data_IF_591134312352
#
_entry.id   IF_591134312352
#
_cell.length_a   1.000
_cell.length_b   1.000
_cell.length_c   1.000
_cell.angle_alpha   90.00
_cell.angle_beta   90.00
_cell.angle_gamma   90.00
#
_symmetry.space_group_name_H-M   'P 1'
#
loop_
_entity.id
_entity.type
_entity.pdbx_description
1 polymer ?
#
# COMPACT_ATOMS: atom_id res chain seq x y z
N UNK A 1 -9.91 -40.93 -0.86
CA UNK A 1 -9.94 -41.10 1.01
C UNK A 1 -11.30 -40.54 1.24
N UNK A 2 -11.88 -41.75 2.15
CA UNK A 2 -12.82 -41.33 2.70
C UNK A 2 -12.44 -39.72 3.57
N UNK A 3 -14.06 -38.86 2.56
CA UNK A 3 -13.57 -37.49 3.84
C UNK A 3 -14.59 -37.40 4.92
N UNK A 4 -13.86 -36.32 5.69
CA UNK A 4 -14.51 -36.55 7.08
C UNK A 4 -15.70 -35.55 7.20
N UNK A 5 -16.88 -35.40 7.98
CA UNK A 5 -17.58 -34.65 7.97
C UNK A 5 -17.24 -33.54 8.83
N UNK A 6 -17.31 -32.51 8.74
CA UNK A 6 -16.98 -30.85 9.45
C UNK A 6 -17.23 -30.12 8.33
N UNK A 7 -17.49 -28.79 8.98
CA UNK A 7 -18.13 -27.48 8.77
C UNK A 7 -16.97 -26.38 8.91
N UNK A 8 -16.40 -25.72 8.23
CA UNK A 8 -15.42 -24.73 8.76
C UNK A 8 -14.89 -24.15 7.30
N UNK A 9 -13.87 -22.85 8.14
CA UNK A 9 -13.47 -21.75 7.20
C UNK A 9 -11.95 -21.48 7.58
N UNK A 10 -11.55 -21.81 6.43
CA UNK A 10 -9.83 -21.72 6.31
C UNK A 10 -9.78 -20.30 5.59
N UNK A 11 -8.68 -19.73 6.58
CA UNK A 11 -8.43 -18.57 6.13
C UNK A 11 -6.99 -18.24 6.29
N UNK A 12 -6.65 -17.28 5.46
CA UNK A 12 -4.40 -17.21 5.17
C UNK A 12 -4.49 -15.50 5.75
N UNK A 13 -3.93 -14.96 6.61
CA UNK A 13 -3.16 -13.87 7.06
C UNK A 13 -1.77 -13.51 7.29
N UNK A 14 -1.25 -12.74 7.28
CA UNK A 14 0.17 -12.20 7.43
C UNK A 14 0.62 -13.00 8.48
N UNK A 15 1.85 -13.80 7.11
CA UNK A 15 2.30 -15.00 7.99
C UNK A 15 1.60 -16.49 8.50
N UNK A 16 0.12 -16.31 8.80
CA UNK A 16 -0.83 -17.35 9.39
C UNK A 16 -2.05 -17.43 8.53
N UNK A 17 -1.80 -19.20 8.96
CA UNK A 17 -3.13 -19.94 8.47
C UNK A 17 -4.00 -20.05 10.27
N UNK A 18 -5.41 -19.77 9.37
CA UNK A 18 -6.46 -19.80 10.23
C UNK A 18 -7.64 -21.02 10.09
N UNK A 19 -8.33 -21.82 11.30
CA UNK A 19 -9.67 -22.46 10.59
C UNK A 19 -10.40 -22.43 11.52
N UNK A 20 -11.79 -22.06 11.26
CA UNK A 20 -12.41 -21.19 12.68
C UNK A 20 -14.05 -22.58 11.97
N UNK A 21 -14.22 -22.63 13.26
CA UNK A 21 -15.82 -23.81 13.38
C UNK A 21 -16.64 -23.32 14.04
N UNK A 22 -17.87 -23.26 13.72
CA UNK A 22 -19.13 -22.36 14.22
C UNK A 22 -20.35 -23.74 15.18
N UNK A 23 -19.52 -24.52 15.74
CA UNK A 23 -20.74 -25.60 16.33
C UNK A 23 -21.67 -25.45 17.19
N UNK A 24 -22.90 -26.17 16.54
CA UNK A 24 -24.43 -25.87 16.77
C UNK A 24 -24.33 -26.47 18.35
N UNK A 25 -24.73 -25.92 19.39
CA UNK A 25 -25.29 -26.40 21.14
C UNK A 25 -23.59 -26.50 21.77
N UNK A 26 -24.38 -26.93 23.33
CA UNK A 26 -23.96 -26.61 24.57
C UNK A 26 -21.97 -27.09 24.75
N UNK A 27 -21.97 -28.26 23.98
CA UNK A 27 -21.41 -29.59 24.08
C UNK A 27 -19.62 -29.09 23.76
N UNK A 28 -19.47 -28.00 24.30
CA UNK A 28 -18.45 -27.21 23.47
C UNK A 28 -16.97 -28.36 24.14
N UNK A 29 -16.89 -28.77 25.33
CA UNK A 29 -15.88 -29.66 25.73
C UNK A 29 -15.46 -30.62 24.67
N UNK A 30 -16.53 -31.58 24.26
CA UNK A 30 -16.57 -33.22 23.59
C UNK A 30 -16.33 -32.68 22.44
N UNK A 31 -16.59 -31.71 21.69
CA UNK A 31 -16.81 -31.25 20.48
C UNK A 31 -15.36 -30.55 20.08
N UNK A 32 -14.95 -29.58 21.11
CA UNK A 32 -12.85 -29.41 21.24
C UNK A 32 -12.00 -30.24 21.32
N UNK A 33 -12.45 -31.42 21.92
CA UNK A 33 -11.73 -33.02 21.57
C UNK A 33 -11.36 -33.57 20.54
N UNK A 34 -13.14 -34.01 19.63
CA UNK A 34 -12.85 -33.85 17.98
C UNK A 34 -12.36 -33.27 17.81
N UNK A 35 -12.30 -31.81 17.71
CA UNK A 35 -11.88 -30.52 16.60
C UNK A 35 -10.09 -31.02 16.63
N UNK A 36 -9.79 -30.97 18.06
CA UNK A 36 -8.34 -31.10 18.27
C UNK A 36 -7.71 -32.35 17.74
N UNK A 37 -8.56 -33.76 17.59
CA UNK A 37 -8.22 -35.05 17.36
C UNK A 37 -8.08 -34.66 15.92
N UNK A 38 -9.45 -34.68 15.17
CA UNK A 38 -9.64 -34.98 13.64
C UNK A 38 -8.51 -33.66 13.04
N UNK A 39 -8.97 -32.30 13.37
CA UNK A 39 -7.82 -31.60 12.56
C UNK A 39 -6.85 -30.73 13.30
N UNK A 40 -6.35 -30.44 14.69
CA UNK A 40 -5.62 -29.68 15.18
C UNK A 40 -4.39 -31.10 14.57
N UNK A 41 -4.49 -32.33 15.62
CA UNK A 41 -3.26 -33.31 15.66
C UNK A 41 -3.20 -33.65 13.82
N UNK A 42 -3.41 -33.42 13.02
CA UNK A 42 -3.79 -33.67 11.14
C UNK A 42 -2.81 -32.80 10.88
N UNK A 43 -3.06 -31.16 11.36
CA UNK A 43 -2.52 -30.10 10.90
C UNK A 43 -0.90 -30.16 11.15
N UNK A 44 -0.75 -30.88 12.70
CA UNK A 44 0.77 -31.04 13.56
C UNK A 44 1.65 -32.28 12.61
N UNK A 45 0.74 -33.48 12.06
CA UNK A 45 1.15 -34.23 11.51
C UNK A 45 1.24 -33.98 9.59
N UNK A 46 0.74 -33.27 9.26
CA UNK A 46 0.70 -32.32 7.75
C UNK A 46 2.25 -31.41 7.83
N UNK A 47 2.56 -31.01 8.79
CA UNK A 47 3.52 -30.58 9.49
C UNK A 47 4.33 -30.56 9.39
N UNK A 48 4.95 -32.24 10.33
CA UNK A 48 5.73 -33.02 10.13
C UNK A 48 6.14 -33.86 8.82
N UNK A 49 5.20 -33.93 8.15
CA UNK A 49 5.34 -34.52 6.99
C UNK A 49 5.84 -33.58 5.81
N UNK A 50 5.55 -32.04 5.84
CA UNK A 50 6.70 -31.14 5.49
C UNK A 50 7.61 -30.95 5.72
N UNK A 51 8.32 -32.06 6.94
CA UNK A 51 9.74 -31.47 7.20
C UNK A 51 9.94 -30.39 8.60
N UNK A 52 8.33 -29.90 9.48
CA UNK A 52 8.79 -29.23 10.36
C UNK A 52 8.93 -29.99 11.31
N UNK A 53 10.00 -30.21 12.30
CA UNK A 53 9.79 -30.16 13.66
C UNK A 53 8.72 -29.24 14.46
N UNK A 54 7.97 -29.96 15.65
CA UNK A 54 6.91 -29.78 15.93
C UNK A 54 6.90 -30.41 17.15
N UNK A 55 7.21 -29.77 18.47
CA UNK A 55 7.50 -29.78 19.63
C UNK A 55 6.28 -29.47 20.76
N UNK A 56 5.87 -30.05 22.07
CA UNK A 56 4.63 -29.30 23.00
C UNK A 56 5.65 -28.70 23.72
N UNK A 57 5.68 -27.37 23.71
CA UNK A 57 6.08 -25.95 24.46
C UNK A 57 6.37 -26.56 25.84
N UNK A 58 7.70 -26.51 26.30
CA UNK A 58 7.95 -27.52 27.63
C UNK A 58 7.80 -26.27 28.94
N UNK A 59 7.61 -25.04 28.89
CA UNK A 59 7.13 -23.78 29.36
C UNK A 59 5.79 -23.73 29.45
N UNK A 60 5.10 -24.13 28.51
CA UNK A 60 3.91 -23.84 29.11
C UNK A 60 2.99 -25.02 29.95
N UNK A 61 4.06 -26.26 30.24
CA UNK A 61 3.75 -27.21 30.96
C UNK A 61 4.04 -27.13 32.34
N UNK A 62 5.21 -26.70 32.54
CA UNK A 62 5.35 -25.95 33.33
C UNK A 62 4.91 -24.79 34.22
N UNK A 63 3.93 -23.72 33.56
CA UNK A 63 3.33 -22.58 33.69
C UNK A 63 1.97 -22.99 34.42
N UNK A 64 1.43 -23.81 33.47
CA UNK A 64 -0.04 -24.49 33.51
C UNK A 64 -0.61 -25.94 33.27
N UNK A 65 0.14 -26.48 32.81
CA UNK A 65 -0.20 -27.82 32.54
C UNK A 65 0.58 -28.89 31.14
N UNK A 66 0.75 -29.94 31.83
CA UNK A 66 0.29 -30.88 30.22
C UNK A 66 -0.76 -30.80 29.64
N UNK A 67 -2.11 -30.82 30.13
CA UNK A 67 -3.68 -30.75 28.98
C UNK A 67 -3.72 -29.57 28.38
N UNK A 68 -3.02 -28.32 28.99
CA UNK A 68 -3.06 -27.35 28.48
C UNK A 68 -2.11 -26.97 27.25
N UNK A 69 -0.74 -27.16 27.58
CA UNK A 69 0.55 -27.48 26.55
C UNK A 69 0.14 -28.18 25.56
N UNK A 70 -0.66 -29.35 25.45
CA UNK A 70 -0.87 -30.60 24.51
C UNK A 70 -1.79 -29.37 23.67
N UNK A 71 -2.23 -28.15 23.76
CA UNK A 71 -3.26 -27.90 22.43
C UNK A 71 -2.17 -26.34 21.99
N UNK A 72 -0.72 -26.76 22.30
CA UNK A 72 0.26 -25.91 21.33
C UNK A 72 1.05 -26.72 20.83
N UNK A 73 1.82 -26.40 19.65
CA UNK A 73 2.97 -26.96 19.44
C UNK A 73 3.68 -25.65 18.57
N UNK A 74 5.15 -25.73 19.25
CA UNK A 74 5.94 -25.18 18.59
C UNK A 74 6.69 -25.65 17.67
N UNK A 75 6.73 -25.10 16.40
CA UNK A 75 7.35 -25.36 15.08
C UNK A 75 8.18 -24.96 14.39
N UNK A 76 9.55 -25.90 14.20
CA UNK A 76 10.54 -25.12 13.58
C UNK A 76 10.88 -25.59 12.09
N UNK A 77 11.07 -25.23 10.79
CA UNK A 77 11.98 -25.20 9.81
C UNK A 77 12.84 -24.64 9.05
N UNK A 78 14.40 -24.81 9.47
CA UNK A 78 15.45 -24.22 9.29
C UNK A 78 15.48 -22.72 10.09
N UNK A 79 15.08 -21.49 9.66
CA UNK A 79 15.46 -20.37 10.24
C UNK A 79 13.19 -20.07 10.44
N UNK A 80 13.00 -20.46 9.63
CA UNK A 80 11.09 -20.08 9.61
C UNK A 80 10.94 -20.95 11.06
N UNK A 81 10.36 -19.90 11.84
CA UNK A 81 9.51 -20.91 13.22
C UNK A 81 8.01 -20.66 12.81
N UNK A 82 7.29 -21.54 14.18
CA UNK A 82 6.07 -21.42 14.13
C UNK A 82 5.52 -21.43 15.46
N UNK A 83 3.83 -21.06 15.50
CA UNK A 83 3.38 -21.74 16.66
C UNK A 83 1.42 -22.37 15.87
N UNK A 84 1.33 -23.34 16.31
CA UNK A 84 0.31 -24.14 16.15
C UNK A 84 -0.64 -23.78 17.48
N UNK A 85 -1.39 -22.99 17.84
CA UNK A 85 -2.68 -23.05 19.10
C UNK A 85 -4.07 -24.03 18.92
N UNK A 86 -4.72 -24.37 19.40
CA UNK A 86 -5.69 -24.71 19.33
C UNK A 86 -6.73 -23.77 20.53
N UNK A 87 -7.24 -23.01 20.26
CA UNK A 87 -8.58 -22.34 21.09
C UNK A 87 -9.80 -22.11 21.00
N UNK A 88 -10.69 -23.05 21.73
CA UNK A 88 -12.26 -23.00 21.65
C UNK A 88 -12.01 -23.97 20.04
N UNK A 89 -12.86 -23.08 19.58
CA UNK A 89 -13.45 -23.14 18.17
C UNK A 89 -12.48 -22.54 16.81
N UNK A 90 -11.08 -22.14 17.31
CA UNK A 90 -10.37 -21.10 16.18
C UNK A 90 -9.24 -22.21 16.69
N UNK A 91 -8.58 -22.89 15.43
CA UNK A 91 -6.91 -23.22 15.19
C UNK A 91 -6.27 -21.91 14.59
N UNK A 92 -4.72 -21.76 15.15
CA UNK A 92 -4.05 -20.55 14.28
C UNK A 92 -3.13 -21.31 14.17
N UNK A 93 -2.11 -21.69 13.12
CA UNK A 93 -0.63 -21.80 12.68
C UNK A 93 -0.40 -19.99 12.30
N UNK A 94 0.70 -19.72 13.13
CA UNK A 94 1.05 -18.67 12.87
C UNK A 94 2.88 -18.76 12.41
N UNK A 95 3.65 -17.77 11.74
CA UNK A 95 4.49 -18.32 11.07
C UNK A 95 5.92 -17.24 11.46
N UNK A 96 7.10 -17.35 11.95
CA UNK A 96 7.73 -16.00 11.80
C UNK A 96 9.43 -16.21 11.64
N UNK A 97 10.25 -15.29 11.32
CA UNK A 97 11.78 -15.44 11.16
C UNK A 97 12.15 -14.46 12.34
N UNK A 98 13.41 -14.55 12.97
CA UNK A 98 14.05 -13.52 14.05
C UNK A 98 15.35 -12.85 13.34
N UNK A 99 15.70 -13.85 12.44
CA UNK A 99 17.10 -13.50 11.38
C UNK A 99 17.49 -12.09 10.63
N UNK A 100 16.00 -11.38 10.21
CA UNK A 100 16.22 -10.25 9.20
C UNK A 100 15.01 -9.17 9.32
N UNK A 101 15.67 -7.94 9.87
CA UNK A 101 14.24 -7.19 9.61
C UNK A 101 13.15 -7.01 10.67
N UNK A 102 13.52 -7.38 12.33
CA UNK A 102 12.94 -7.25 13.70
C UNK A 102 12.92 -6.22 14.38
N UNK A 103 11.59 -5.88 14.49
CA UNK A 103 11.78 -4.04 15.11
C UNK A 103 11.56 -4.77 16.92
N UNK A 104 11.04 -5.61 16.82
CA UNK A 104 10.39 -5.94 18.12
C UNK A 104 11.44 -6.44 19.30
N UNK A 105 11.82 -6.14 20.39
CA UNK A 105 12.66 -6.90 21.34
C UNK A 105 12.08 -8.16 21.85
N UNK A 106 10.89 -8.51 21.63
CA UNK A 106 11.07 -9.66 22.21
C UNK A 106 10.67 -10.44 21.05
N UNK A 107 10.92 -10.58 19.71
CA UNK A 107 11.37 -11.31 18.93
C UNK A 107 10.78 -11.12 17.56
N UNK A 108 10.70 -11.79 16.40
CA UNK A 108 9.90 -10.92 15.14
C UNK A 108 8.17 -11.90 14.96
N UNK A 109 7.74 -12.85 16.05
CA UNK A 109 6.97 -13.22 16.70
C UNK A 109 5.82 -12.17 16.75
N UNK A 110 6.20 -10.97 16.72
CA UNK A 110 5.51 -9.69 17.03
C UNK A 110 5.63 -8.72 16.50
N UNK A 111 6.14 -8.88 15.51
CA UNK A 111 6.21 -8.11 14.35
C UNK A 111 4.60 -8.22 13.71
N UNK A 112 4.53 -7.14 13.08
CA UNK A 112 3.57 -6.64 12.21
C UNK A 112 4.24 -7.19 10.92
N UNK A 113 3.39 -7.41 9.46
CA UNK A 113 3.64 -7.67 8.11
C UNK A 113 5.23 -8.35 8.03
N UNK A 114 4.84 -9.47 8.58
CA UNK A 114 5.70 -10.36 8.69
C UNK A 114 6.05 -10.95 7.39
N UNK A 115 5.05 -11.44 6.60
CA UNK A 115 5.85 -11.86 4.87
C UNK A 115 6.01 -10.46 4.42
N UNK A 116 6.24 -8.98 4.29
CA UNK A 116 7.15 -8.60 3.87
C UNK A 116 8.58 -8.10 4.19
N UNK A 117 8.45 -9.01 5.59
CA UNK A 117 10.13 -8.67 6.28
C UNK A 117 10.78 -9.73 5.96
N UNK A 118 9.82 -10.62 5.64
CA UNK A 118 10.85 -12.38 5.71
C UNK A 118 11.43 -12.29 4.04
N UNK A 119 13.03 -12.62 4.27
CA UNK A 119 13.73 -12.84 3.10
C UNK A 119 12.89 -13.80 2.34
N UNK A 120 12.92 -13.41 1.61
CA UNK A 120 12.17 -14.12 -0.18
C UNK A 120 12.64 -15.64 -0.34
N UNK A 121 13.48 -16.40 0.19
CA UNK A 121 13.18 -17.93 0.28
C UNK A 121 12.11 -18.03 1.36
N UNK A 122 12.59 -17.87 2.20
CA UNK A 122 11.95 -18.06 3.95
C UNK A 122 10.13 -18.04 3.64
N UNK A 123 9.85 -16.58 3.01
CA UNK A 123 8.95 -16.19 1.99
C UNK A 123 7.88 -17.56 1.59
N UNK A 124 8.68 -17.83 0.43
CA UNK A 124 8.39 -19.42 -0.12
C UNK A 124 7.96 -20.37 0.21
N UNK A 125 8.88 -20.43 1.36
CA UNK A 125 9.02 -21.85 2.33
C UNK A 125 7.55 -21.73 3.26
N UNK A 126 7.25 -20.53 4.07
CA UNK A 126 6.16 -20.20 4.36
C UNK A 126 5.04 -20.39 3.51
N UNK A 127 5.01 -19.99 2.49
CA UNK A 127 4.20 -19.93 1.67
C UNK A 127 3.97 -21.08 1.07
N UNK A 128 4.71 -22.18 0.96
CA UNK A 128 4.51 -23.22 0.41
C UNK A 128 3.40 -24.10 1.57
N UNK A 129 4.22 -23.91 2.90
CA UNK A 129 3.68 -24.56 3.96
C UNK A 129 2.32 -24.13 3.87
N UNK A 130 1.94 -23.01 3.87
CA UNK A 130 0.34 -22.94 4.01
C UNK A 130 -0.72 -22.91 2.78
N UNK A 131 0.09 -23.09 1.86
CA UNK A 131 -1.44 -23.63 0.66
C UNK A 131 -1.11 -25.35 0.73
N UNK A 132 -0.19 -25.99 1.17
CA UNK A 132 -0.35 -27.43 1.07
C UNK A 132 -0.96 -28.09 2.70
N UNK A 133 -0.74 -26.64 4.05
CA UNK A 133 -2.08 -27.36 4.78
C UNK A 133 -3.56 -27.01 3.82
N UNK A 134 -3.72 -25.37 3.26
CA UNK A 134 -5.12 -25.40 3.20
C UNK A 134 -5.46 -26.51 2.30
N UNK A 135 -4.75 -27.10 1.29
CA UNK A 135 -5.11 -28.15 -0.13
C UNK A 135 -5.26 -29.60 1.02
N UNK A 136 -4.63 -29.54 1.99
CA UNK A 136 -5.05 -30.76 2.48
C UNK A 136 -6.56 -30.44 3.48
N UNK A 137 -6.24 -29.66 3.95
CA UNK A 137 -8.05 -29.20 4.77
C UNK A 137 -8.76 -29.23 4.01
N UNK A 138 -9.14 -28.55 3.28
CA UNK A 138 -10.40 -28.93 1.62
C UNK A 138 -9.99 -29.44 1.63
N UNK A 139 -9.61 -30.68 1.36
CA UNK A 139 -9.52 -31.71 0.18
C UNK A 139 -10.00 -32.98 1.32
N UNK A 140 -10.21 -33.17 2.85
CA UNK A 140 -9.92 -33.78 3.64
C UNK A 140 -11.52 -33.59 3.99
N UNK A 141 -11.73 -32.65 4.06
CA UNK A 141 -13.10 -32.27 4.99
C UNK A 141 -13.76 -31.83 3.79
N UNK A 142 -15.25 -31.85 4.30
CA UNK A 142 -16.15 -32.37 3.07
C UNK A 142 -17.06 -30.61 3.21
N UNK A 143 -17.06 -30.29 4.58
CA UNK A 143 -17.56 -28.71 4.50
C UNK A 143 -16.78 -27.61 4.47
N UNK A 144 -15.12 -27.99 4.76
CA UNK A 144 -14.37 -26.84 4.83
C UNK A 144 -14.09 -25.56 3.54
N UNK A 145 -14.20 -24.63 3.32
CA UNK A 145 -14.02 -23.30 2.42
C UNK A 145 -13.30 -22.55 2.95
N UNK A 146 -12.52 -22.30 1.97
CA UNK A 146 -11.54 -21.38 1.95
C UNK A 146 -11.87 -20.02 1.53
N UNK A 147 -12.28 -19.33 2.52
CA UNK A 147 -11.98 -17.82 2.15
C UNK A 147 -10.69 -17.41 1.84
N UNK A 148 -10.92 -16.74 0.59
CA UNK A 148 -9.98 -16.05 0.37
C UNK A 148 -10.28 -14.62 0.39
N UNK A 149 -11.22 -14.07 0.70
CA UNK A 149 -11.91 -12.49 0.63
C UNK A 149 -11.39 -12.10 1.90
N UNK A 150 -10.35 -10.93 1.63
CA UNK A 150 -9.91 -9.83 2.72
C UNK A 150 -10.89 -9.61 3.76
N UNK A 151 -11.03 -9.37 4.56
CA UNK A 151 -12.00 -9.66 5.16
C UNK A 151 -11.42 -7.57 5.82
N UNK A 152 -11.07 -7.07 5.13
CA UNK A 152 -11.20 -6.05 5.51
C UNK A 152 -11.24 -4.97 3.78
N UNK A 153 -12.28 -5.56 3.01
CA UNK A 153 -12.60 -5.37 1.77
C UNK A 153 -11.66 -4.46 0.66
N UNK A 154 -10.50 -5.15 0.89
CA UNK A 154 -9.72 -4.96 -0.44
C UNK A 154 -10.03 -6.00 -1.23
N UNK A 155 -9.81 -5.89 -2.72
CA UNK A 155 -9.43 -6.65 -3.52
C UNK A 155 -8.24 -8.08 -3.04
N UNK A 156 -8.43 -9.67 -3.67
CA UNK A 156 -7.56 -10.28 -3.59
C UNK A 156 -6.23 -9.85 -3.94
N UNK A 157 -5.19 -10.37 -3.33
CA UNK A 157 -3.99 -9.44 -3.65
C UNK A 157 -2.89 -10.37 -5.13
N UNK A 158 -2.58 -9.37 -6.08
CA UNK A 158 -1.70 -9.98 -6.95
C UNK A 158 -0.75 -10.44 -6.55
N UNK A 159 -0.32 -11.83 -6.78
CA UNK A 159 1.01 -12.74 -6.04
C UNK A 159 1.35 -13.62 -6.49
N UNK A 160 2.23 -14.22 -6.69
CA UNK A 160 2.47 -16.29 -6.83
C UNK A 160 1.37 -16.86 -5.59
N UNK A 161 1.02 -16.47 -4.53
CA UNK A 161 -0.42 -16.88 -3.83
C UNK A 161 -1.77 -16.36 -3.84
N UNK A 162 -1.92 -16.04 -4.69
CA UNK A 162 -3.42 -15.56 -4.77
C UNK A 162 -3.62 -15.25 -6.39
N UNK A 163 -4.37 -14.67 -6.71
CA UNK A 163 -4.51 -13.95 -7.94
C UNK A 163 -2.79 -13.65 -9.28
N UNK A 164 -2.94 -14.44 -10.15
CA UNK A 164 -2.28 -13.90 -11.32
C UNK A 164 -2.77 -12.53 -11.53
N UNK A 165 -1.53 -11.81 -12.48
CA UNK A 165 -1.77 -10.58 -12.17
C UNK A 165 -3.05 -10.12 -13.56
N UNK A 166 -3.14 -10.74 -15.04
CA UNK A 166 -4.43 -10.62 -15.78
C UNK A 166 -6.03 -11.40 -14.55
N UNK A 167 -5.83 -12.57 -13.84
CA UNK A 167 -7.17 -12.88 -13.12
C UNK A 167 -7.64 -11.72 -11.72
N UNK A 168 -6.60 -11.00 -11.43
CA UNK A 168 -6.11 -9.87 -10.31
C UNK A 168 -7.45 -8.60 -11.45
N UNK A 169 -6.73 -8.03 -12.76
CA UNK A 169 -7.68 -7.37 -13.74
C UNK A 169 -8.38 -7.58 -13.87
N UNK A 170 -8.92 -8.61 -14.30
CA UNK A 170 -10.49 -9.30 -14.65
C UNK A 170 -11.27 -9.23 -13.33
N UNK A 171 -10.33 -9.26 -12.32
CA UNK A 171 -11.33 -9.21 -10.73
C UNK A 171 -11.38 -7.98 -10.96
N UNK A 172 -10.89 -6.55 -10.70
CA UNK A 172 -10.93 -5.40 -10.90
C UNK A 172 -12.06 -4.70 -11.85
N UNK A 173 -12.64 -5.43 -13.18
CA UNK A 173 -13.43 -5.46 -14.25
C UNK A 173 -14.82 -5.87 -13.49
N UNK A 174 -14.47 -6.77 -13.22
CA UNK A 174 -16.39 -7.04 -12.53
C UNK A 174 -16.60 -6.19 -11.62
N UNK A 175 -15.85 -6.35 -10.59
CA UNK A 175 -16.33 -5.10 -9.73
C UNK A 175 -16.06 -3.56 -9.74
N UNK A 176 -15.71 -3.34 -11.29
CA UNK A 176 -16.15 -1.68 -11.20
C UNK A 176 -17.75 -1.61 -11.92
N UNK A 177 -17.51 -0.31 -11.24
CA UNK A 177 -18.53 0.29 -11.35
C UNK A 177 -18.95 1.24 -12.95
N UNK A 178 -17.69 1.55 -13.60
CA UNK A 178 -17.65 2.03 -14.78
C UNK A 178 -17.39 1.36 -15.75
N UNK A 179 -17.15 -0.06 -15.63
CA UNK A 179 -17.43 -0.67 -17.08
C UNK A 179 -18.69 -2.03 -17.15
N UNK A 180 -19.14 -2.12 -15.78
CA UNK A 180 -20.15 -3.34 -15.58
C UNK A 180 -19.88 -4.60 -15.70
N UNK A 181 -18.34 -5.25 -15.96
CA UNK A 181 -17.76 -6.37 -16.32
C UNK A 181 -17.57 -6.41 -17.56
N UNK A 182 -18.19 -5.70 -18.58
CA UNK A 182 -18.22 -6.05 -20.06
C UNK A 182 -17.47 -4.81 -20.72
N UNK A 183 -15.52 -5.63 -21.04
CA UNK A 183 -15.40 -4.59 -21.47
C UNK A 183 -15.23 -4.53 -23.19
N UNK A 184 -15.87 -5.34 -23.60
CA UNK A 184 -15.83 -5.82 -25.29
C UNK A 184 -16.75 -4.64 -25.93
N UNK A 185 -17.58 -3.97 -25.28
CA UNK A 185 -18.85 -2.89 -25.64
C UNK A 185 -18.06 -1.65 -25.28
N UNK A 186 -17.28 -1.28 -24.32
CA UNK A 186 -16.91 -0.19 -23.71
C UNK A 186 -15.90 0.49 -24.70
N UNK A 187 -15.98 1.27 -25.33
CA UNK A 187 -15.68 2.64 -25.85
C UNK A 187 -14.93 3.67 -25.18
N UNK A 188 -13.60 3.58 -25.40
CA UNK A 188 -12.47 4.14 -24.81
C UNK A 188 -12.56 5.48 -25.45
N UNK A 189 -12.47 6.88 -24.94
CA UNK A 189 -11.95 7.86 -25.59
C UNK A 189 -10.22 7.92 -25.76
N UNK A 190 -10.18 8.78 -27.07
CA UNK A 190 -8.83 9.01 -28.20
C UNK A 190 -8.11 9.57 -26.90
N UNK A 191 -8.77 10.33 -26.21
CA UNK A 191 -8.04 11.38 -25.14
C UNK A 191 -7.25 10.41 -24.49
N UNK A 192 -8.02 9.49 -23.18
CA UNK A 192 -7.77 8.34 -22.27
C UNK A 192 -6.72 7.20 -23.32
N UNK A 193 -6.29 7.27 -24.24
CA UNK A 193 -6.22 6.03 -25.22
C UNK A 193 -4.62 6.68 -25.84
N UNK A 194 -4.37 7.83 -25.97
CA UNK A 194 -3.56 8.54 -26.33
C UNK A 194 -1.92 8.19 -25.46
N UNK A 195 -1.14 7.76 -25.85
CA UNK A 195 0.02 7.59 -25.42
C UNK A 195 1.57 8.64 -25.27
N UNK A 196 1.85 8.73 -24.59
CA UNK A 196 3.70 9.28 -24.31
C UNK A 196 4.21 9.58 -26.30
N UNK A 197 3.66 8.53 -26.73
CA UNK A 197 4.44 8.95 -28.25
C UNK A 197 3.64 9.12 -29.41
N UNK A 198 2.07 9.74 -28.47
CA UNK A 198 1.03 10.19 -29.51
C UNK A 198 0.16 9.17 -30.02
N UNK A 199 0.30 8.12 -30.04
CA UNK A 199 -0.10 6.76 -30.38
C UNK A 199 -1.16 6.22 -29.95
N UNK A 200 -2.14 5.91 -30.14
CA UNK A 200 -3.12 5.24 -29.34
C UNK A 200 -2.88 3.69 -29.05
N UNK A 201 -3.25 3.36 -27.87
CA UNK A 201 -2.83 1.97 -26.73
C UNK A 201 -4.02 1.18 -27.34
N UNK A 202 -4.00 0.17 -27.48
CA UNK A 202 -4.58 -0.86 -27.50
C UNK A 202 -4.82 -2.00 -26.41
N UNK A 203 -6.25 -2.74 -25.95
CA UNK A 203 -6.18 -3.75 -25.10
C UNK A 203 -5.44 -4.58 -25.93
N UNK A 204 -4.09 -5.41 -24.56
CA UNK A 204 -3.33 -6.29 -24.57
C UNK A 204 -2.36 -5.73 -25.52
N UNK A 205 -2.28 -4.47 -26.15
CA UNK A 205 -0.78 -4.21 -26.59
C UNK A 205 0.22 -4.45 -25.91
N UNK A 206 1.48 -4.53 -26.36
CA UNK A 206 2.72 -3.92 -25.58
C UNK A 206 2.62 -2.88 -25.50
N UNK A 207 3.93 -2.43 -24.17
CA UNK A 207 3.99 -0.88 -23.98
C UNK A 207 5.29 -0.81 -23.47
N UNK A 208 5.94 0.44 -23.42
CA UNK A 208 6.95 0.48 -22.42
C UNK A 208 6.58 1.38 -21.96
N UNK A 209 7.36 1.20 -20.43
CA UNK A 209 7.14 2.81 -19.54
C UNK A 209 7.91 2.57 -18.28
N UNK A 210 8.74 3.24 -17.18
CA UNK A 210 9.14 3.81 -16.82
C UNK A 210 8.72 3.74 -15.47
N UNK A 211 9.56 2.93 -14.71
CA UNK A 211 9.04 2.34 -13.00
C UNK A 211 9.39 3.63 -11.85
N UNK A 212 8.77 3.23 -11.22
CA UNK A 212 8.52 4.37 -10.04
C UNK A 212 10.52 4.76 -9.75
N UNK A 213 11.12 3.84 -9.78
CA UNK A 213 12.63 4.66 -9.76
C UNK A 213 13.19 4.99 -11.05
N UNK A 214 12.33 4.85 -12.25
CA UNK A 214 12.76 5.24 -13.79
C UNK A 214 13.45 4.44 -14.52
N UNK A 215 12.90 3.15 -14.25
CA UNK A 215 13.33 2.00 -15.02
C UNK A 215 12.83 1.76 -15.84
N UNK A 216 13.23 1.49 -17.15
CA UNK A 216 12.46 1.03 -18.15
C UNK A 216 11.69 -0.63 -17.70
N UNK A 217 10.22 -0.63 -18.11
CA UNK A 217 9.90 -1.72 -18.23
C UNK A 217 8.69 -2.07 -19.13
N UNK A 218 8.55 -3.22 -19.48
CA UNK A 218 7.41 -3.12 -20.80
C UNK A 218 6.31 -4.70 -19.89
N UNK A 219 5.23 -4.44 -20.43
CA UNK A 219 3.97 -5.59 -20.24
C UNK A 219 3.03 -4.98 -21.27
N UNK A 220 1.86 -5.77 -21.07
CA UNK A 220 0.93 -5.49 -22.02
C UNK A 220 -0.39 -4.96 -21.09
N UNK A 221 -0.57 -3.99 -21.82
CA UNK A 221 -1.45 -3.04 -21.59
C UNK A 221 -3.39 -3.13 -21.49
N UNK A 222 -3.93 -2.93 -20.88
CA UNK A 222 -5.23 -3.31 -20.06
C UNK A 222 -6.26 -2.09 -19.55
N UNK A 223 -6.81 -1.73 -20.57
CA UNK A 223 -7.64 -0.03 -20.08
C UNK A 223 -8.17 -0.19 -18.66
N UNK A 224 -7.76 0.49 -17.81
CA UNK A 224 -8.88 0.72 -16.29
C UNK A 224 -10.00 1.45 -16.51
N UNK A 225 -9.22 2.83 -16.68
CA UNK A 225 -10.63 4.03 -15.82
C UNK A 225 -9.85 5.32 -16.22
N UNK A 226 -10.43 6.15 -17.03
CA UNK A 226 -9.87 7.78 -17.60
C UNK A 226 -8.83 7.31 -18.25
N UNK A 227 -7.49 8.22 -17.89
CA UNK A 227 -6.14 7.59 -18.66
C UNK A 227 -5.40 6.55 -18.06
N UNK A 228 -6.22 5.73 -17.20
CA UNK A 228 -5.20 5.27 -16.20
C UNK A 228 -5.42 3.87 -17.14
N UNK A 229 -4.24 2.66 -17.32
CA UNK A 229 -4.50 1.50 -17.72
C UNK A 229 -3.39 0.20 -16.69
N UNK A 230 -4.18 -0.92 -16.54
CA UNK A 230 -3.56 -1.65 -15.90
C UNK A 230 -2.61 -2.30 -17.28
N UNK A 231 -1.23 -2.57 -16.57
CA UNK A 231 0.12 -3.01 -17.17
C UNK A 231 0.57 -4.36 -16.87
N UNK A 232 -0.12 -5.35 -17.43
CA UNK A 232 0.84 -6.40 -16.89
C UNK A 232 2.42 -6.86 -17.28
N UNK A 233 3.21 -6.95 -16.35
CA UNK A 233 4.82 -6.74 -16.53
C UNK A 233 5.21 -8.18 -16.68
N UNK A 234 4.23 -9.40 -16.03
CA UNK A 234 4.34 -10.87 -15.64
C UNK A 234 3.29 -11.55 -15.16
N UNK A 235 3.88 -12.71 -15.24
CA UNK A 235 2.38 -13.89 -14.17
C UNK A 235 2.27 -13.03 -12.73
N UNK A 236 2.68 -12.41 -12.16
CA UNK A 236 2.42 -11.65 -10.81
C UNK A 236 2.12 -10.10 -10.53
N UNK A 237 3.63 -9.14 -11.90
CA UNK A 237 3.65 -8.21 -12.18
C UNK A 237 2.17 -7.30 -12.66
N UNK A 238 1.56 -6.29 -11.90
CA UNK A 238 0.37 -5.35 -12.55
C UNK A 238 1.25 -4.15 -12.03
N UNK A 239 1.03 -2.87 -12.98
CA UNK A 239 1.31 -1.65 -12.28
C UNK A 239 -0.03 -1.00 -13.14
N UNK A 240 -0.39 0.20 -12.49
CA UNK A 240 -1.13 1.30 -12.79
C UNK A 240 -0.83 2.88 -13.44
N UNK A 241 -0.88 2.83 -14.63
CA UNK A 241 0.26 3.51 -15.36
C UNK A 241 -0.65 4.79 -15.75
N UNK A 242 -0.40 5.95 -16.23
CA UNK A 242 -1.24 6.71 -16.63
C UNK A 242 -0.94 6.55 -18.69
N UNK A 243 -1.54 6.73 -19.58
CA UNK A 243 -1.93 6.60 -21.04
C UNK A 243 -0.24 7.35 -21.40
N UNK A 244 -0.51 8.78 -21.11
CA UNK A 244 0.50 9.88 -21.61
C UNK A 244 1.85 9.47 -20.58
N UNK A 245 2.37 8.25 -19.85
CA UNK A 245 3.27 7.44 -19.33
C UNK A 245 3.71 6.29 -20.09
N UNK A 246 2.58 5.75 -20.94
CA UNK A 246 2.87 4.69 -21.74
C UNK A 246 3.64 5.21 -23.25
N UNK A 247 4.56 4.54 -23.49
CA UNK A 247 4.68 4.56 -24.87
C UNK A 247 4.85 3.05 -25.69
N UNK A 248 3.75 2.99 -26.73
CA UNK A 248 3.60 2.13 -27.86
C UNK A 248 4.69 1.59 -28.23
N UNK A 249 5.76 2.77 -28.95
CA UNK A 249 7.09 2.30 -29.55
C UNK A 249 8.02 2.09 -28.62
N UNK A 250 9.11 1.18 -28.59
CA UNK A 250 9.87 1.48 -27.93
C UNK A 250 11.05 2.72 -27.72
N UNK A 251 11.18 3.24 -27.03
CA UNK A 251 11.26 4.86 -26.62
C UNK A 251 12.81 5.22 -26.29
N UNK A 252 13.44 3.98 -27.03
CA UNK A 252 14.92 4.43 -27.53
C UNK A 252 15.97 3.65 -26.21
N UNK A 253 17.06 4.15 -25.52
CA UNK A 253 17.50 3.08 -24.75
C UNK A 253 17.26 2.91 -23.58
N UNK A 254 16.89 1.32 -23.34
CA UNK A 254 16.10 0.50 -22.24
C UNK A 254 17.10 1.00 -20.94
N UNK A 255 18.32 0.39 -21.29
CA UNK A 255 18.87 0.60 -19.45
C UNK A 255 19.00 2.15 -19.09
N UNK A 256 18.81 3.34 -19.94
CA UNK A 256 18.93 4.43 -19.49
C UNK A 256 17.70 4.77 -18.24
N UNK A 257 18.41 5.36 -17.08
CA UNK A 257 17.54 5.76 -16.26
C UNK A 257 16.37 7.03 -16.18
N UNK A 258 15.32 6.70 -16.45
CA UNK A 258 14.42 8.04 -16.56
C UNK A 258 13.79 8.71 -15.69
N UNK A 259 14.88 9.16 -14.46
CA UNK A 259 14.41 9.91 -13.14
C UNK A 259 15.08 11.26 -12.79
N UNK A 260 15.28 11.81 -13.82
CA UNK A 260 15.46 13.34 -13.81
C UNK A 260 14.97 14.39 -12.71
N UNK A 261 13.15 13.70 -12.83
CA UNK A 261 12.71 14.71 -11.94
C UNK A 261 13.14 14.45 -10.39
N UNK A 262 13.49 12.57 -9.86
CA UNK A 262 13.46 12.53 -9.18
C UNK A 262 14.91 12.72 -8.34
N UNK A 263 15.76 12.97 -9.19
CA UNK A 263 17.40 13.40 -9.04
C UNK A 263 17.13 14.69 -8.61
N UNK A 264 16.33 15.36 -9.48
CA UNK A 264 16.43 17.05 -9.19
C UNK A 264 15.43 17.36 -7.86
N UNK A 265 14.39 16.20 -7.28
CA UNK A 265 13.80 16.74 -6.08
C UNK A 265 14.89 16.24 -5.10
N UNK A 266 15.31 15.18 -4.80
CA UNK A 266 16.63 14.60 -4.28
C UNK A 266 17.27 16.00 -3.41
N UNK A 267 18.22 16.13 -5.04
CA UNK A 267 19.08 17.46 -4.43
C UNK A 267 18.42 18.88 -4.30
N UNK A 268 17.09 19.23 -4.53
CA UNK A 268 16.39 20.17 -3.52
C UNK A 268 16.57 20.18 -2.32
N UNK A 269 15.85 18.50 -1.98
CA UNK A 269 15.63 18.61 -0.60
C UNK A 269 17.55 18.49 -0.10
N UNK A 270 18.25 17.90 -0.57
CA UNK A 270 19.93 18.37 0.27
C UNK A 270 20.36 19.82 0.17
N UNK A 271 20.03 20.58 -1.12
CA UNK A 271 20.20 21.86 -0.68
C UNK A 271 19.43 22.73 0.40
N UNK A 272 17.98 22.35 0.30
CA UNK A 272 17.26 22.97 1.80
C UNK A 272 17.86 22.47 3.22
N UNK A 273 18.18 21.25 3.19
CA UNK A 273 19.04 20.69 4.14
C UNK A 273 20.37 21.68 4.57
N UNK A 274 20.99 21.51 4.01
CA UNK A 274 22.32 22.37 3.67
C UNK A 274 22.16 23.73 4.26
N UNK A 275 21.13 24.77 3.45
CA UNK A 275 20.75 26.14 3.84
C UNK A 275 20.14 25.93 5.44
N UNK A 276 19.01 24.89 6.13
CA UNK A 276 18.94 24.72 6.75
C UNK A 276 20.45 24.48 8.09
N UNK A 277 21.25 23.31 8.00
CA UNK A 277 22.47 23.39 8.56
C UNK A 277 23.39 24.80 8.70
N UNK A 278 23.19 25.94 7.93
CA UNK A 278 23.78 26.60 7.52
C UNK A 278 25.49 26.55 7.06
N UNK A 279 25.20 25.19 6.08
CA UNK A 279 26.45 24.68 5.51
C UNK A 279 26.25 25.32 4.04
N UNK A 280 26.51 26.48 3.68
CA UNK A 280 26.67 27.36 2.53
C UNK A 280 27.54 26.75 1.43
N UNK A 281 28.49 26.57 1.77
CA UNK A 281 29.56 25.90 0.42
C UNK A 281 29.26 24.78 -0.11
N UNK A 282 28.39 23.72 0.87
CA UNK A 282 27.35 22.59 -0.07
C UNK A 282 25.88 23.22 -0.29
N UNK A 283 25.49 24.28 -0.20
CA UNK A 283 24.52 24.63 -0.64
C UNK A 283 24.81 25.52 -2.08
N UNK A 284 25.99 26.17 -1.96
CA UNK A 284 26.20 26.91 -3.35
C UNK A 284 26.43 26.27 -4.27
N UNK A 285 27.33 24.33 -4.23
CA UNK A 285 27.90 23.72 -4.63
C UNK A 285 26.38 22.99 -5.51
N UNK A 286 25.34 22.58 -4.94
CA UNK A 286 23.94 22.00 -5.10
C UNK A 286 23.33 22.99 -6.13
N UNK A 287 23.28 24.47 -5.72
CA UNK A 287 22.98 25.16 -6.44
C UNK A 287 23.39 25.37 -8.59
N UNK A 288 24.73 25.40 -8.10
CA UNK A 288 25.77 25.17 -8.98
C UNK A 288 25.34 24.46 -10.01
N UNK A 289 24.67 23.06 -9.51
CA UNK A 289 24.61 21.25 -9.89
C UNK A 289 23.30 21.55 -10.07
N UNK A 290 22.38 22.04 -9.59
CA UNK A 290 20.35 22.44 -9.94
C UNK A 290 20.73 23.09 -11.19
N UNK A 291 20.65 24.18 -11.06
CA UNK A 291 20.09 25.93 -11.78
C UNK A 291 21.16 26.58 -12.92
N UNK A 292 20.97 26.78 -14.09
CA UNK A 292 21.66 27.68 -14.53
C UNK A 292 21.71 28.78 -14.23
N UNK A 293 23.49 29.31 -14.28
CA UNK A 293 23.99 30.32 -13.34
C UNK A 293 23.28 31.96 -13.75
N UNK A 294 22.60 31.89 -15.04
CA UNK A 294 22.26 32.95 -15.34
C UNK A 294 21.15 33.05 -15.09
N UNK A 295 19.86 32.31 -15.09
CA UNK A 295 18.94 32.11 -15.32
C UNK A 295 17.72 32.44 -13.81
N UNK A 296 17.09 33.31 -14.08
CA UNK A 296 16.11 33.78 -12.33
C UNK A 296 15.46 32.71 -12.55
N UNK A 297 14.99 32.66 -11.17
CA UNK A 297 14.49 31.50 -10.37
C UNK A 297 13.05 32.01 -9.88
N UNK A 298 12.41 30.44 -9.36
CA UNK A 298 10.99 31.63 -8.88
C UNK A 298 10.31 30.30 -8.12
N UNK A 299 9.61 30.86 -7.10
CA UNK A 299 8.64 29.46 -6.60
C UNK A 299 7.18 30.23 -6.89
N UNK A 300 6.22 29.22 -6.57
CA UNK A 300 4.99 28.92 -6.83
C UNK A 300 4.27 28.75 -5.89
N UNK A 301 3.72 29.87 -4.84
CA UNK A 301 2.37 30.13 -4.30
C UNK A 301 0.91 29.97 -4.70
N UNK A 302 0.75 29.04 -3.85
CA UNK A 302 -0.73 28.15 -3.98
C UNK A 302 -1.75 29.49 -3.37
N UNK A 303 -2.60 30.36 -4.35
CA UNK A 303 -3.14 31.11 -2.92
C UNK A 303 -4.85 30.06 -2.16
N UNK A 304 -5.25 29.28 -2.90
CA UNK A 304 -6.29 28.23 -2.02
C UNK A 304 -5.64 27.30 -0.85
N UNK A 305 -4.33 27.33 -1.16
CA UNK A 305 -3.82 26.22 0.23
C UNK A 305 -2.68 27.02 0.89
N UNK A 306 -2.57 28.56 0.60
CA UNK A 306 -1.75 29.36 1.37
C UNK A 306 -0.26 28.86 1.79
N UNK A 307 0.39 28.12 0.58
CA UNK A 307 1.81 27.76 0.26
C UNK A 307 2.40 27.76 -0.18
N UNK A 308 3.86 27.38 -0.73
CA UNK A 308 4.26 26.78 -1.54
C UNK A 308 3.86 25.78 -2.32
N UNK A 309 4.33 25.66 -3.69
CA UNK A 309 4.56 24.25 -4.11
C UNK A 309 6.01 23.95 -3.96
N UNK A 310 5.93 22.51 -3.78
CA UNK A 310 7.80 21.73 -3.06
C UNK A 310 8.28 21.62 -4.69
N UNK A 311 9.50 21.09 -5.06
CA UNK A 311 9.79 20.30 -5.90
C UNK A 311 9.21 19.31 -6.41
N UNK A 312 9.23 19.73 -8.29
CA UNK A 312 8.10 18.73 -9.53
C UNK A 312 7.07 19.82 -9.07
N UNK A 313 6.43 20.49 -8.80
CA UNK A 313 5.22 21.29 -8.26
C UNK A 313 4.13 19.97 -7.62
N UNK A 314 4.84 19.55 -7.11
CA UNK A 314 4.10 18.44 -6.29
C UNK A 314 3.93 17.93 -4.60
N UNK A 315 2.44 18.84 -3.77
CA UNK A 315 2.94 18.94 -3.13
C UNK A 315 2.74 20.47 -2.56
N UNK A 316 2.79 20.71 -0.80
CA UNK A 316 2.22 21.91 -0.47
C UNK A 316 3.62 22.61 0.75
N UNK A 317 4.15 23.23 1.14
CA UNK A 317 4.65 23.36 1.92
C UNK A 317 4.46 25.36 2.34
N UNK A 318 4.41 25.62 3.74
CA UNK A 318 4.68 26.93 3.83
C UNK A 318 6.17 27.45 3.95
N UNK A 319 7.20 26.69 4.22
CA UNK A 319 8.49 26.71 4.34
C UNK A 319 8.81 27.48 2.61
N UNK A 320 9.57 28.77 1.92
CA UNK A 320 10.42 29.29 1.27
C UNK A 320 11.80 28.60 0.98
N UNK A 321 12.10 27.82 1.99
CA UNK A 321 13.36 27.01 2.31
C UNK A 321 12.95 25.70 1.28
N UNK A 322 12.06 24.76 1.90
CA UNK A 322 11.94 23.58 1.37
C UNK A 322 11.09 23.68 -0.05
N UNK A 323 10.53 25.06 -0.18
CA UNK A 323 9.85 25.47 -1.65
C UNK A 323 10.70 24.87 -3.02
N UNK A 324 10.18 24.38 -3.60
CA UNK A 324 10.74 24.13 -5.35
C UNK A 324 11.00 25.13 -5.98
N UNK A 325 11.92 25.22 -6.59
CA UNK A 325 12.75 26.56 -7.21
C UNK A 325 12.44 26.07 -8.80
N UNK A 326 11.99 26.93 -10.19
CA UNK A 326 11.41 26.62 -11.24
C UNK A 326 12.21 27.91 -11.78
N UNK A 327 12.80 27.34 -13.04
CA UNK A 327 12.86 28.52 -14.43
C UNK A 327 11.92 29.08 -14.81
N UNK A 328 11.94 29.79 -15.98
CA UNK A 328 10.68 30.38 -16.20
C UNK A 328 10.12 29.34 -17.10
N UNK A 329 10.89 28.89 -17.78
CA UNK A 329 10.33 27.51 -18.66
C UNK A 329 9.28 26.32 -18.26
N UNK A 330 10.44 25.48 -16.65
CA UNK A 330 9.65 24.98 -15.75
C UNK A 330 8.42 25.12 -15.25
N UNK A 331 7.94 26.58 -14.90
CA UNK A 331 6.68 27.05 -14.72
C UNK A 331 5.56 26.58 -15.21
N UNK A 332 5.32 25.88 -17.10
CA UNK A 332 4.97 25.26 -17.59
C UNK A 332 3.14 26.24 -17.25
N UNK A 333 2.61 24.88 -17.08
CA UNK A 333 0.82 25.44 -17.02
C UNK A 333 0.70 26.62 -15.76
N UNK A 334 1.90 27.04 -14.82
CA UNK A 334 1.57 27.98 -13.99
C UNK A 334 2.21 29.44 -14.28
N UNK A 335 2.61 29.50 -15.54
CA UNK A 335 2.84 30.87 -15.88
C UNK A 335 1.80 31.76 -16.26
N UNK A 336 1.25 32.64 -15.64
CA UNK A 336 0.31 33.27 -16.26
C UNK A 336 0.58 33.97 -17.31
N UNK A 337 -0.23 34.16 -18.04
CA UNK A 337 -0.38 34.84 -19.67
C UNK A 337 -0.19 36.12 -19.81
N UNK A 338 -0.74 36.89 -18.58
CA UNK A 338 -0.58 38.26 -17.99
C UNK A 338 0.59 38.52 -16.46
N UNK A 339 1.18 39.25 -16.50
CA UNK A 339 1.96 39.50 -14.91
C UNK A 339 2.12 38.37 -13.91
N UNK A 340 2.39 38.14 -13.05
CA UNK A 340 2.95 37.36 -12.07
C UNK A 340 1.73 36.58 -11.29
N UNK A 341 0.81 36.60 -11.71
CA UNK A 341 -0.53 35.98 -10.72
C UNK A 341 -1.74 35.50 -11.96
N UNK A 342 -2.05 34.34 -11.70
CA UNK A 342 -3.26 33.65 -12.42
C UNK A 342 -4.35 33.46 -11.34
N UNK A 343 -5.38 32.89 -11.25
CA UNK A 343 -6.75 32.53 -10.31
C UNK A 343 -6.26 31.64 -9.47
N UNK A 344 -5.49 30.89 -9.73
CA UNK A 344 -5.29 29.41 -8.51
C UNK A 344 -4.05 29.83 -7.53
N UNK A 345 -2.57 30.60 -8.55
CA UNK A 345 -1.17 30.46 -8.39
C UNK A 345 -0.85 32.10 -8.37
N UNK A 346 0.60 32.34 -7.60
CA UNK A 346 1.22 33.66 -7.65
C UNK A 346 3.26 32.83 -7.92
N UNK A 347 3.14 33.79 -8.78
CA UNK A 347 4.59 33.21 -8.98
C UNK A 347 5.71 34.46 -8.52
N UNK A 348 6.64 34.30 -7.37
CA UNK A 348 7.37 35.00 -6.56
C UNK A 348 8.74 34.40 -7.20
N UNK A 349 9.47 35.75 -7.32
CA UNK A 349 10.79 35.61 -8.08
C UNK A 349 11.55 35.55 -6.98
N UNK A 350 12.70 34.44 -6.91
CA UNK A 350 13.87 34.84 -6.26
C UNK A 350 14.83 35.61 -7.02
N UNK A 351 14.59 36.77 -6.44
CA UNK A 351 15.42 37.73 -6.36
C UNK A 351 17.12 37.60 -5.99
N UNK A 352 18.59 37.52 -7.11
CA UNK A 352 19.53 37.16 -6.46
C UNK A 352 20.17 38.51 -5.22
N UNK A 353 19.11 39.89 -5.44
CA UNK A 353 19.24 41.18 -4.36
C UNK A 353 18.46 41.65 -3.70
N UNK A 354 17.37 40.45 -3.32
CA UNK A 354 16.73 41.25 -2.76
C UNK A 354 16.04 40.18 -1.30
N UNK A 355 16.85 39.88 -0.49
CA UNK A 355 16.58 39.14 0.60
C UNK A 355 16.53 40.04 1.87
N UNK A 356 16.60 41.08 1.79
CA UNK A 356 16.38 42.60 2.48
C UNK A 356 15.60 43.66 2.76
N UNK A 357 13.78 42.80 2.43
CA UNK A 357 13.16 44.05 2.99
C UNK A 357 11.55 43.79 2.26
N UNK A 358 11.66 42.64 3.05
CA UNK A 358 9.88 42.54 3.58
C UNK A 358 9.79 42.33 5.04
N UNK A 359 8.79 42.86 5.43
CA UNK A 359 8.41 42.81 7.19
C UNK A 359 7.60 41.73 7.41
N UNK A 360 7.54 40.89 8.53
CA UNK A 360 6.45 39.71 8.48
C UNK A 360 5.33 40.60 8.54
N UNK A 361 4.00 40.20 7.41
CA UNK A 361 2.97 40.44 7.20
C UNK A 361 2.35 40.04 8.75
N UNK A 362 1.52 41.03 9.42
CA UNK A 362 0.59 41.25 10.57
C UNK A 362 0.11 39.98 10.58
N UNK A 363 -0.06 39.31 11.59
CA UNK A 363 -0.88 38.26 11.89
C UNK A 363 -2.14 39.12 12.97
N UNK A 364 -3.12 40.01 12.16
CA UNK A 364 -4.11 40.51 12.90
C UNK A 364 -5.28 40.24 12.07
N UNK A 365 -6.18 39.48 12.66
CA UNK A 365 -7.43 39.03 12.03
C UNK A 365 -8.14 37.64 12.86
N UNK A 366 -7.79 37.37 13.69
CA UNK A 366 -8.20 36.34 14.19
C UNK A 366 -9.28 36.74 16.03
N UNK A 367 -9.47 37.71 16.36
CA UNK A 367 -9.95 37.33 17.70
C UNK A 367 -11.26 38.43 17.70
N UNK A 368 -13.08 37.81 17.30
CA UNK A 368 -14.17 37.97 17.72
C UNK A 368 -14.93 36.56 16.98
N UNK A 369 -14.84 35.51 17.42
CA UNK A 369 -16.68 35.62 17.63
C UNK A 369 -16.33 34.39 19.16
N UNK A 370 -16.96 35.55 19.91
CA UNK A 370 -17.13 34.96 21.25
C UNK A 370 -18.60 33.99 21.10
N UNK A 371 -18.45 32.76 22.36
CA UNK A 371 -19.74 31.74 22.74
C UNK A 371 -20.56 32.37 23.04
N UNK A 372 -21.98 32.02 21.71
CA UNK A 372 -23.47 32.13 22.53
C UNK A 372 -23.28 30.22 23.77
N UNK A 373 -23.75 30.60 24.92
CA UNK A 373 -23.86 29.50 25.78
C UNK A 373 -25.81 29.12 25.56
N UNK A 374 -25.81 27.99 25.54
CA UNK A 374 -26.58 27.43 25.83
C UNK A 374 -27.98 27.49 27.00
N UNK A 375 -28.85 28.12 26.17
CA UNK A 375 -30.18 28.77 27.03
C UNK A 375 -31.29 27.43 26.88
N UNK A 376 -31.94 26.35 28.02
CA UNK A 376 -33.00 25.81 27.88
C UNK A 376 -34.46 25.91 27.48
N UNK A 377 -35.04 24.84 27.24
CA UNK A 377 -36.21 24.85 27.19
C UNK A 377 -37.19 25.34 28.45
N UNK A 378 -38.23 26.80 28.07
CA UNK A 378 -39.14 26.63 29.02
C UNK A 378 -40.24 26.74 28.44
N UNK A 379 -41.73 26.07 28.78
CA UNK A 379 -43.25 25.88 28.41
C UNK A 379 -43.77 27.42 27.75
N UNK A 380 -44.69 27.01 27.13
CA UNK A 380 -46.08 27.80 27.27
C UNK A 380 -46.94 27.07 27.20
N UNK A 381 -47.69 27.92 28.47
CA UNK A 381 -49.19 27.85 29.27
C UNK A 381 -50.01 29.08 28.79
N UNK A 382 -51.12 28.75 28.22
CA UNK A 382 -51.99 30.05 28.38
C UNK A 382 -52.27 30.75 27.25
N UNK A 383 -53.43 29.73 26.10
CA UNK A 383 -55.14 30.04 26.86
C UNK A 383 -55.73 30.76 26.46
N UNK A 384 -56.63 31.22 26.02
CA UNK A 384 -58.21 32.03 25.67
C UNK A 384 -57.63 33.20 24.98
N UNK A 385 -58.35 33.38 23.79
CA UNK A 385 -59.80 33.61 23.72
C UNK A 385 -60.43 34.28 22.50
N UNK A 386 -61.61 34.10 22.11
CA UNK A 386 -62.42 34.37 20.88
C UNK A 386 -61.94 33.86 19.52
#
# INVERSE_FOLDING_TARGET
MPQINREGVVSLHDASLHVWEEPEGPALYEWEHQFKKDVFLRMAQQLRRMGWRTEVPAEMIKQYSRSFAENHRYCRKGDLQGFLGLSGRHIEFAMWQDVANGDNPNGGRYDFGKEKRMPYLLWLEMERTRRRLRAYLCNIFAGYEFNDEPRDGRNAKCGTSALTAMEWVEGCWRTSWHFKGDISNYTISDCNRKSADGKLIEHGQRVYFADRKGRMSTGFAYYNINNMWWVVTGKYGVSNEASFALYVDNPGELRRKRNEGLRRQRLEIELAKAVKAMDFLRAETLKGVLFPADEPLYLIWHKGHSAYHRPGACGYTPDPVEAGKFTWEELGRFRPDQGMEDSLSRIVPLDLQQVAAQPPLHLESYRQRGRQPNQCLGRHEDSTCN
#
